data_IF_036815523566
#
_entry.id   IF_036815523566
#
_cell.length_a   1.000
_cell.length_b   1.000
_cell.length_c   1.000
_cell.angle_alpha   90.00
_cell.angle_beta   90.00
_cell.angle_gamma   90.00
#
_symmetry.space_group_name_H-M   'P 1'
#
loop_
_entity.id
_entity.type
_entity.pdbx_description
1 polymer ?
#
# COMPACT_ATOMS: atom_id res chain seq x y z
N UNK A 1 -20.57 -46.74 -16.00
CA UNK A 1 -19.64 -45.79 -15.04
C UNK A 1 -20.30 -46.22 -13.58
N UNK A 2 -19.37 -45.51 -12.46
CA UNK A 2 -20.11 -46.10 -11.27
C UNK A 2 -19.77 -45.06 -10.36
N UNK A 3 -20.51 -44.76 -9.79
CA UNK A 3 -21.23 -43.38 -9.17
C UNK A 3 -21.58 -43.95 -7.88
N UNK A 4 -21.58 -42.71 -6.52
CA UNK A 4 -21.90 -43.10 -5.45
C UNK A 4 -22.77 -41.30 -5.02
N UNK A 5 -23.51 -41.07 -5.16
CA UNK A 5 -24.08 -39.68 -5.49
C UNK A 5 -24.88 -39.13 -4.51
N UNK A 6 -25.10 -40.15 -3.39
CA UNK A 6 -25.78 -40.20 -2.25
C UNK A 6 -24.85 -39.63 -1.05
N UNK A 7 -23.48 -40.06 -0.66
CA UNK A 7 -22.38 -39.85 -0.20
C UNK A 7 -21.77 -38.93 0.09
N UNK A 8 -21.04 -38.13 1.69
CA UNK A 8 -20.48 -37.03 1.53
C UNK A 8 -18.93 -37.07 0.25
N UNK A 9 -18.39 -37.77 0.10
CA UNK A 9 -17.22 -38.72 -0.58
C UNK A 9 -17.68 -39.14 -1.84
N UNK A 10 -17.69 -39.10 -2.62
CA UNK A 10 -18.52 -39.19 -4.04
C UNK A 10 -17.25 -39.50 -4.91
N UNK A 11 -17.35 -40.81 -5.76
CA UNK A 11 -16.35 -41.22 -6.38
C UNK A 11 -16.80 -41.53 -8.07
N UNK A 12 -16.30 -41.58 -8.96
CA UNK A 12 -16.71 -41.92 -10.44
C UNK A 12 -15.28 -42.37 -11.06
N UNK A 13 -15.35 -43.36 -11.49
CA UNK A 13 -14.64 -44.55 -12.28
C UNK A 13 -15.19 -44.35 -13.57
N UNK A 14 -13.84 -44.36 -14.66
CA UNK A 14 -14.23 -43.86 -16.01
C UNK A 14 -13.18 -44.73 -16.95
N UNK A 15 -13.71 -45.29 -18.05
CA UNK A 15 -12.85 -46.41 -18.39
C UNK A 15 -13.58 -45.81 -20.28
N UNK A 16 -12.72 -45.82 -21.35
CA UNK A 16 -13.02 -46.30 -22.56
C UNK A 16 -12.75 -48.11 -23.16
N UNK A 17 -14.18 -48.49 -23.76
CA UNK A 17 -13.89 -49.71 -24.18
C UNK A 17 -12.67 -50.12 -24.90
N UNK A 18 -11.89 -51.07 -24.77
CA UNK A 18 -10.28 -51.60 -25.13
C UNK A 18 -9.49 -50.41 -24.79
N UNK A 19 -9.25 -49.60 -23.54
CA UNK A 19 -8.19 -49.06 -23.11
C UNK A 19 -7.71 -50.10 -21.61
N UNK A 20 -6.44 -49.42 -21.52
CA UNK A 20 -5.38 -49.64 -20.37
C UNK A 20 -5.50 -48.78 -19.56
N UNK A 21 -6.19 -48.05 -20.11
CA UNK A 21 -6.12 -46.24 -18.96
C UNK A 21 -7.42 -46.44 -18.35
N UNK A 22 -7.63 -46.33 -16.97
CA UNK A 22 -8.94 -46.05 -15.86
C UNK A 22 -8.78 -44.78 -15.07
N UNK A 23 -9.87 -44.01 -15.56
CA UNK A 23 -9.57 -41.98 -14.40
C UNK A 23 -10.72 -42.54 -13.33
N UNK A 24 -10.12 -42.30 -11.93
CA UNK A 24 -10.38 -42.06 -10.87
C UNK A 24 -10.80 -40.61 -10.75
N UNK A 25 -12.30 -40.34 -10.29
CA UNK A 25 -12.03 -38.89 -9.74
C UNK A 25 -12.73 -39.28 -8.52
N UNK A 26 -12.17 -38.43 -7.48
CA UNK A 26 -12.80 -38.44 -6.32
C UNK A 26 -13.17 -37.27 -5.18
N UNK A 27 -14.25 -36.79 -4.82
CA UNK A 27 -14.69 -35.18 -4.95
C UNK A 27 -15.55 -35.60 -3.09
N UNK A 28 -15.00 -34.71 -2.70
CA UNK A 28 -15.61 -34.43 -1.10
C UNK A 28 -16.71 -33.11 -1.28
N UNK A 29 -18.16 -33.68 -0.47
CA UNK A 29 -18.69 -32.29 -0.19
C UNK A 29 -18.97 -32.10 0.99
N UNK A 30 -17.78 -32.58 2.10
CA UNK A 30 -17.75 -32.06 3.22
C UNK A 30 -17.36 -30.77 3.05
N UNK A 31 -17.50 -29.96 4.48
CA UNK A 31 -16.67 -28.90 5.00
C UNK A 31 -15.58 -28.75 4.37
N UNK A 32 -14.79 -28.02 4.09
CA UNK A 32 -13.38 -27.52 3.20
C UNK A 32 -12.39 -27.91 3.92
N UNK A 33 -12.10 -28.30 5.11
CA UNK A 33 -11.01 -28.49 6.46
C UNK A 33 -11.08 -29.68 6.21
N UNK A 34 -11.97 -30.25 6.82
CA UNK A 34 -12.43 -31.96 6.86
C UNK A 34 -12.49 -32.69 5.58
N UNK A 35 -12.92 -32.16 4.19
CA UNK A 35 -12.84 -32.44 3.07
C UNK A 35 -11.12 -32.56 2.52
N UNK A 36 -10.72 -31.79 2.68
CA UNK A 36 -9.16 -31.92 2.72
C UNK A 36 -8.44 -32.80 3.14
N UNK A 37 -8.91 -33.25 4.94
CA UNK A 37 -7.93 -33.89 5.12
C UNK A 37 -8.43 -35.47 4.72
N UNK A 38 -9.67 -35.66 4.39
CA UNK A 38 -10.22 -37.07 4.06
C UNK A 38 -9.10 -37.39 2.43
N UNK A 39 -9.17 -36.36 1.72
CA UNK A 39 -8.53 -36.40 0.15
C UNK A 39 -7.21 -36.68 0.16
N UNK A 40 -6.83 -35.53 1.32
CA UNK A 40 -5.46 -35.72 1.51
C UNK A 40 -4.54 -37.34 1.77
N UNK A 41 -5.78 -38.12 2.86
CA UNK A 41 -5.59 -39.09 3.40
C UNK A 41 -5.87 -40.23 2.27
N UNK A 42 -6.95 -40.18 1.66
CA UNK A 42 -7.10 -40.77 0.33
C UNK A 42 -6.31 -41.22 -0.79
N UNK A 43 -5.73 -39.83 -0.82
CA UNK A 43 -4.41 -40.04 -1.89
C UNK A 43 -2.76 -40.51 -1.38
N UNK A 44 -2.99 -40.55 -0.27
CA UNK A 44 -1.76 -41.35 0.20
C UNK A 44 -2.29 -42.65 0.44
N UNK A 45 -3.13 -43.22 0.33
CA UNK A 45 -3.45 -44.43 0.60
C UNK A 45 -3.59 -45.31 -0.70
N UNK A 46 -3.83 -44.36 -1.76
CA UNK A 46 -3.57 -44.77 -3.08
C UNK A 46 -2.15 -44.69 -3.53
N UNK A 47 -1.30 -43.84 -3.05
CA UNK A 47 -0.10 -44.03 -3.43
C UNK A 47 1.10 -44.48 -2.65
N UNK A 48 0.65 -45.04 -1.63
CA UNK A 48 1.30 -46.09 -1.04
C UNK A 48 0.76 -47.66 -1.00
N UNK A 49 -0.24 -47.74 -1.72
CA UNK A 49 -0.81 -49.26 -1.57
C UNK A 49 0.39 -49.98 -2.65
N UNK A 50 0.36 -51.65 -2.03
CA UNK A 50 1.15 -52.34 -2.39
C UNK A 50 0.93 -52.95 -4.45
N UNK A 51 -0.37 -52.75 -4.63
CA UNK A 51 -1.02 -52.73 -5.71
C UNK A 51 -0.04 -51.76 -6.65
N UNK A 52 0.24 -51.08 -6.76
CA UNK A 52 1.22 -50.07 -7.33
C UNK A 52 1.88 -51.05 -8.52
N UNK A 53 2.68 -52.10 -7.97
CA UNK A 53 3.12 -53.21 -8.63
C UNK A 53 2.67 -53.71 -9.56
N UNK A 54 1.59 -53.00 -9.85
CA UNK A 54 0.40 -53.74 -11.08
C UNK A 54 -0.27 -52.74 -11.95
N UNK A 55 0.16 -51.80 -11.39
CA UNK A 55 -1.20 -50.27 -11.48
C UNK A 55 0.06 -48.97 -11.74
N UNK A 56 0.31 -48.54 -12.30
CA UNK A 56 0.66 -46.56 -12.18
C UNK A 56 0.37 -46.04 -11.96
N UNK A 57 -0.23 -45.26 -11.18
CA UNK A 57 -1.17 -44.07 -10.66
C UNK A 57 -0.12 -43.14 -11.32
N UNK A 58 -1.07 -42.35 -11.91
CA UNK A 58 -0.92 -40.35 -12.60
C UNK A 58 -1.45 -39.93 -11.63
N UNK A 59 -1.29 -38.32 -10.89
CA UNK A 59 -1.98 -37.76 -10.91
C UNK A 59 -2.76 -36.60 -12.38
N UNK A 60 -3.46 -36.40 -12.51
CA UNK A 60 -4.20 -35.35 -13.70
C UNK A 60 -4.48 -34.16 -12.92
N UNK A 61 -4.93 -33.99 -11.49
CA UNK A 61 -5.56 -33.11 -11.22
C UNK A 61 -5.68 -33.18 -9.64
N UNK A 62 -4.90 -31.70 -9.14
CA UNK A 62 -4.88 -32.02 -7.70
C UNK A 62 -5.80 -30.61 -6.96
N UNK A 63 -6.94 -30.89 -6.86
CA UNK A 63 -8.33 -29.97 -6.18
C UNK A 63 -7.71 -29.67 -5.01
N UNK A 64 -6.96 -30.36 -3.89
CA UNK A 64 -6.71 -29.80 -2.68
C UNK A 64 -5.78 -28.58 -2.66
N UNK A 65 -4.60 -29.23 -3.68
CA UNK A 65 -3.65 -28.12 -3.89
C UNK A 65 -4.34 -26.47 -4.22
N UNK A 66 -5.12 -26.69 -5.64
CA UNK A 66 -5.77 -26.12 -5.79
C UNK A 66 -6.44 -25.48 -4.89
N UNK A 67 -7.14 -25.59 -3.97
CA UNK A 67 -7.90 -25.01 -2.77
C UNK A 67 -7.36 -24.06 -1.77
N UNK A 68 -5.72 -24.67 -1.67
CA UNK A 68 -5.09 -23.95 -0.98
C UNK A 68 -4.23 -22.56 -1.44
N UNK A 69 -3.85 -23.06 -3.09
CA UNK A 69 -3.63 -21.70 -3.93
C UNK A 69 -4.63 -20.66 -3.65
N UNK A 70 -6.00 -21.24 -3.97
CA UNK A 70 -7.19 -20.01 -3.64
C UNK A 70 -7.65 -19.18 -2.29
N UNK A 71 -6.85 -20.01 -1.42
CA UNK A 71 -6.99 -19.56 -0.33
C UNK A 71 -5.91 -18.44 0.14
N UNK A 72 -4.41 -18.97 -0.41
CA UNK A 72 -3.78 -18.18 -0.04
C UNK A 72 -3.66 -16.70 -0.79
N UNK A 73 -4.03 -16.72 -2.29
CA UNK A 73 -4.10 -15.65 -3.50
C UNK A 73 -4.55 -14.57 -2.92
N UNK A 74 -5.17 -14.28 -2.17
CA UNK A 74 -5.96 -13.07 -1.48
C UNK A 74 -5.07 -12.50 -0.59
N UNK A 75 -4.03 -13.00 0.03
CA UNK A 75 -3.47 -12.54 1.27
C UNK A 75 -2.11 -12.13 0.55
N UNK A 76 -1.78 -12.75 -0.73
CA UNK A 76 -0.62 -12.12 -1.33
C UNK A 76 -1.12 -10.97 -1.66
N UNK A 77 -2.16 -10.73 -2.18
CA UNK A 77 -2.70 -9.74 -3.10
C UNK A 77 -2.98 -8.61 -2.07
N UNK A 78 -3.20 -8.79 -0.75
CA UNK A 78 -3.32 -7.95 0.49
C UNK A 78 -1.66 -7.59 0.71
N UNK A 79 -0.87 -8.39 0.52
CA UNK A 79 0.15 -8.07 1.15
C UNK A 79 1.20 -7.23 0.01
N UNK A 80 0.92 -7.63 -0.95
CA UNK A 80 1.31 -5.98 -2.26
C UNK A 80 1.09 -5.16 -2.51
N UNK A 81 -0.39 -4.83 -2.01
CA UNK A 81 -1.07 -3.98 -1.47
C UNK A 81 -0.41 -2.87 -0.47
N UNK A 82 -0.40 -3.79 0.52
CA UNK A 82 0.03 -3.24 1.94
C UNK A 82 1.40 -2.51 1.50
N UNK A 83 2.76 -3.22 1.32
CA UNK A 83 3.39 -3.15 0.67
C UNK A 83 3.78 -1.73 0.10
N UNK A 84 3.18 -1.93 -1.46
CA UNK A 84 3.09 -0.54 -2.06
C UNK A 84 2.45 0.83 -0.95
N UNK A 85 1.30 0.45 -0.39
CA UNK A 85 0.66 1.56 0.46
C UNK A 85 1.91 2.42 1.47
N UNK A 86 2.91 1.06 2.27
CA UNK A 86 4.05 1.89 2.93
C UNK A 86 4.97 1.98 2.68
N UNK A 87 5.49 2.09 1.20
CA UNK A 87 6.43 2.69 -0.07
C UNK A 87 6.04 3.95 0.20
N UNK A 88 4.85 4.70 -0.51
CA UNK A 88 4.01 5.38 -1.26
C UNK A 88 3.98 6.20 0.32
N UNK A 89 3.52 5.96 1.38
CA UNK A 89 3.69 6.93 2.62
C UNK A 89 5.49 7.35 3.13
N UNK A 90 5.96 6.58 3.58
CA UNK A 90 7.26 6.93 3.63
C UNK A 90 7.82 7.71 2.55
N UNK A 91 8.05 7.61 1.02
CA UNK A 91 8.82 8.53 0.05
C UNK A 91 7.79 9.83 -0.15
N UNK A 92 6.27 9.62 0.16
CA UNK A 92 5.52 11.01 0.10
C UNK A 92 6.42 11.65 1.11
N UNK A 93 6.49 11.25 2.36
CA UNK A 93 6.64 11.81 3.32
C UNK A 93 8.15 12.78 3.25
N UNK A 94 9.19 11.52 2.57
CA UNK A 94 10.57 12.06 2.65
C UNK A 94 10.28 13.09 1.20
N UNK A 95 10.39 12.95 0.27
CA UNK A 95 9.92 13.78 -0.82
C UNK A 95 8.72 14.20 -1.87
N UNK A 96 7.53 14.33 -0.70
CA UNK A 96 6.42 14.95 -1.18
C UNK A 96 6.17 14.13 -2.89
N UNK A 97 5.87 15.37 -3.67
CA UNK A 97 5.28 15.09 -5.27
C UNK A 97 6.31 14.56 -5.83
N UNK A 98 7.84 14.29 -5.71
CA UNK A 98 8.83 14.49 -6.69
C UNK A 98 9.58 12.83 -6.02
N UNK A 99 8.86 12.47 -5.40
CA UNK A 99 8.99 11.18 -4.47
C UNK A 99 9.78 9.85 -6.09
N UNK A 100 8.82 9.90 -7.50
CA UNK A 100 9.13 9.33 -8.23
C UNK A 100 10.52 9.68 -8.89
N UNK A 101 10.94 11.02 -9.19
CA UNK A 101 11.49 11.19 -10.01
C UNK A 101 12.88 11.36 -9.30
N UNK A 102 13.02 11.17 -7.73
CA UNK A 102 14.15 11.37 -6.43
C UNK A 102 14.90 10.03 -6.68
N UNK A 103 13.56 8.59 -6.73
CA UNK A 103 13.45 7.56 -6.01
C UNK A 103 14.00 6.80 -7.20
N UNK A 104 13.65 6.43 -8.30
CA UNK A 104 13.58 6.01 -9.92
C UNK A 104 14.53 6.40 -10.88
N UNK A 105 15.62 5.62 -11.28
CA UNK A 105 16.26 6.20 -12.34
C UNK A 105 15.35 6.74 -13.45
N UNK A 106 15.13 7.39 -14.33
CA UNK A 106 14.88 8.33 -15.39
C UNK A 106 14.53 7.25 -16.49
N UNK A 107 15.82 6.68 -16.91
CA UNK A 107 15.55 5.45 -17.87
C UNK A 107 14.61 4.32 -17.91
N UNK A 108 14.39 4.18 -15.78
CA UNK A 108 13.61 3.07 -15.99
C UNK A 108 12.18 3.44 -15.98
N UNK A 109 11.97 4.76 -15.34
CA UNK A 109 10.67 5.73 -15.40
C UNK A 109 10.19 5.55 -16.91
N UNK A 110 10.74 5.96 -18.12
CA UNK A 110 10.50 6.01 -19.43
C UNK A 110 9.90 4.78 -19.65
N UNK A 111 10.87 3.38 -19.33
CA UNK A 111 9.85 1.96 -19.94
C UNK A 111 8.61 1.77 -19.33
N UNK A 112 8.52 2.49 -18.02
CA UNK A 112 7.25 2.37 -17.10
C UNK A 112 6.47 2.86 -17.97
N UNK A 113 6.49 4.05 -18.53
CA UNK A 113 5.79 5.28 -19.49
C UNK A 113 5.52 4.30 -20.39
N UNK A 114 6.51 3.48 -21.14
CA UNK A 114 5.66 2.82 -22.50
C UNK A 114 4.94 1.91 -21.56
N UNK A 115 5.17 0.79 -21.32
CA UNK A 115 4.69 -0.30 -20.86
C UNK A 115 2.79 -0.33 -20.84
N UNK A 116 2.55 1.33 -19.69
CA UNK A 116 1.77 2.15 -19.33
C UNK A 116 0.69 2.44 -20.66
N UNK A 117 1.19 2.94 -21.87
CA UNK A 117 0.76 3.50 -22.47
C UNK A 117 0.63 4.93 -22.57
N UNK A 118 1.56 5.78 -22.01
CA UNK A 118 1.43 7.08 -22.19
C UNK A 118 1.41 7.82 -20.55
N UNK A 119 0.28 7.36 -20.26
CA UNK A 119 -0.23 8.65 -18.87
C UNK A 119 -0.17 7.30 -17.66
N UNK A 120 1.47 7.51 -16.71
CA UNK A 120 1.61 6.91 -15.63
C UNK A 120 1.36 7.98 -14.31
N UNK A 121 -0.30 7.67 -13.86
CA UNK A 121 -0.18 8.43 -12.65
C UNK A 121 1.36 8.42 -11.38
N UNK A 122 1.09 9.24 -10.61
CA UNK A 122 2.03 9.25 -9.23
C UNK A 122 1.49 7.94 -9.15
N UNK A 123 0.37 7.31 -8.65
CA UNK A 123 -0.33 6.61 -7.88
C UNK A 123 0.06 5.10 -8.23
N UNK A 124 -0.25 5.12 -9.74
CA UNK A 124 0.48 3.94 -10.68
C UNK A 124 1.60 3.69 -10.86
N UNK A 125 2.90 4.45 -10.68
CA UNK A 125 3.96 4.23 -10.51
C UNK A 125 4.66 2.49 -9.82
N UNK A 126 3.98 2.54 -8.69
CA UNK A 126 4.23 1.51 -7.89
C UNK A 126 3.78 -0.06 -8.75
N UNK A 127 2.47 0.14 -8.89
CA UNK A 127 1.61 -0.84 -9.64
C UNK A 127 2.17 -1.53 -11.05
N UNK A 128 3.28 -0.65 -11.30
CA UNK A 128 4.12 -1.40 -12.76
C UNK A 128 5.50 -2.15 -12.26
N UNK A 129 5.36 -2.37 -11.22
CA UNK A 129 6.44 -2.85 -9.93
C UNK A 129 5.79 -4.56 -9.33
N UNK A 130 6.48 -5.63 -10.29
CA UNK A 130 6.44 -6.87 -9.92
C UNK A 130 6.70 -7.14 -8.11
N UNK A 131 6.65 -8.06 -7.46
CA UNK A 131 7.27 -8.58 -5.80
C UNK A 131 8.70 -8.47 -6.32
N UNK A 132 9.30 -9.13 -7.85
CA UNK A 132 10.95 -8.77 -7.47
C UNK A 132 11.02 -7.68 -7.72
N UNK A 133 10.97 -6.70 -8.66
CA UNK A 133 11.18 -5.74 -8.85
C UNK A 133 11.12 -4.23 -7.63
N UNK A 134 10.06 -4.90 -6.86
CA UNK A 134 9.74 -4.09 -5.78
C UNK A 134 10.93 -4.47 -4.40
N UNK A 135 10.78 -5.80 -4.62
CA UNK A 135 12.07 -5.83 -3.46
C UNK A 135 13.67 -5.62 -3.94
N UNK A 136 14.15 -5.31 -4.95
CA UNK A 136 15.51 -4.77 -5.49
C UNK A 136 15.20 -3.15 -5.28
N UNK A 137 14.27 -2.82 -5.48
CA UNK A 137 14.16 -1.34 -5.54
C UNK A 137 13.75 -0.74 -4.18
N UNK A 138 13.89 -1.60 -3.08
CA UNK A 138 13.82 -1.79 -1.78
C UNK A 138 14.85 -1.35 -0.76
N UNK A 139 15.32 -2.72 -1.49
CA UNK A 139 16.87 -3.42 -0.93
C UNK A 139 18.05 -3.37 -1.98
N UNK A 140 18.05 -2.80 -3.03
CA UNK A 140 19.51 -3.11 -3.36
C UNK A 140 19.95 -1.88 -3.09
N UNK A 141 21.44 -1.97 -2.87
CA UNK A 141 21.99 -0.50 -2.65
C UNK A 141 21.83 -0.02 -4.32
N UNK A 142 22.03 1.46 -3.95
CA UNK A 142 22.10 2.46 -4.97
C UNK A 142 23.59 2.61 -5.28
N UNK A 143 23.74 2.54 -6.85
CA UNK A 143 24.95 3.54 -6.77
C UNK A 143 25.15 5.60 -6.83
N UNK A 144 26.17 5.54 -6.06
CA UNK A 144 26.56 6.76 -5.39
C UNK A 144 27.10 7.79 -6.78
N UNK A 145 26.33 8.69 -7.30
CA UNK A 145 26.98 9.55 -8.18
C UNK A 145 27.97 10.39 -7.41
N UNK A 146 28.78 9.96 -7.33
CA UNK A 146 30.69 10.76 -6.59
C UNK A 146 30.93 11.75 -7.47
N UNK A 147 31.14 12.15 -8.80
CA UNK A 147 31.40 13.33 -9.52
C UNK A 147 29.79 14.41 -9.39
N UNK A 148 29.19 13.81 -9.88
CA UNK A 148 27.94 14.98 -9.26
C UNK A 148 27.89 15.53 -7.71
N UNK A 149 27.97 14.84 -6.88
CA UNK A 149 28.42 14.58 -5.49
C UNK A 149 29.44 15.86 -4.87
N UNK A 150 30.63 15.70 -5.37
CA UNK A 150 31.72 16.41 -5.44
C UNK A 150 31.65 17.71 -6.23
N UNK A 151 30.72 17.92 -7.49
CA UNK A 151 31.00 19.47 -8.17
C UNK A 151 29.62 19.75 -7.33
N UNK A 152 28.42 19.38 -6.65
CA UNK A 152 27.40 19.91 -6.20
C UNK A 152 27.71 20.44 -5.19
N UNK A 153 27.57 19.35 -4.19
CA UNK A 153 27.08 19.44 -2.99
C UNK A 153 28.43 19.28 -1.87
N UNK A 154 29.69 19.12 -2.25
CA UNK A 154 31.27 18.79 -1.52
C UNK A 154 31.79 19.57 -2.10
N UNK A 155 31.97 21.09 -3.49
CA UNK A 155 32.83 21.83 -3.41
C UNK A 155 34.11 22.57 -2.77
N UNK A 156 34.89 22.70 -3.55
CA UNK A 156 36.36 23.27 -2.46
C UNK A 156 35.16 24.49 -1.63
N UNK A 157 34.63 25.68 -1.77
CA UNK A 157 34.23 26.61 -1.20
C UNK A 157 33.14 25.51 0.08
N UNK A 158 32.10 24.82 0.01
CA UNK A 158 31.58 24.49 0.90
C UNK A 158 32.72 23.35 2.11
N UNK A 159 33.06 22.96 1.22
CA UNK A 159 34.44 22.27 2.42
C UNK A 159 35.21 23.06 3.67
N UNK A 160 35.39 24.07 3.05
CA UNK A 160 35.86 25.57 3.88
C UNK A 160 34.55 26.20 5.24
N UNK A 161 33.43 26.11 4.60
CA UNK A 161 32.35 26.74 5.08
C UNK A 161 31.79 25.84 5.95
N UNK A 162 31.50 24.22 5.83
CA UNK A 162 30.44 23.67 6.62
C UNK A 162 31.47 23.10 7.97
N UNK A 163 30.77 23.31 8.85
CA UNK A 163 31.47 22.64 9.78
C UNK A 163 31.40 20.83 9.91
N UNK A 164 32.62 20.10 10.93
CA UNK A 164 32.67 18.80 10.63
C UNK A 164 31.89 17.84 11.03
N UNK A 165 30.50 18.46 11.70
CA UNK A 165 29.44 17.76 11.45
C UNK A 165 28.78 17.63 10.48
N UNK A 166 28.79 18.50 10.06
CA UNK A 166 27.80 18.42 8.83
C UNK A 166 28.29 18.10 7.37
N UNK A 167 30.02 17.74 7.35
CA UNK A 167 30.81 17.55 6.67
C UNK A 167 30.48 15.62 7.26
N UNK A 168 30.48 14.77 7.64
CA UNK A 168 30.72 14.00 8.01
C UNK A 168 28.86 13.08 7.77
N UNK A 169 27.72 14.32 7.76
CA UNK A 169 26.85 14.24 7.23
C UNK A 169 26.34 13.90 5.77
N UNK A 170 27.14 14.77 5.05
CA UNK A 170 27.17 14.31 3.57
C UNK A 170 28.49 13.04 2.92
N UNK A 171 28.87 12.93 3.94
CA UNK A 171 30.17 11.96 4.01
C UNK A 171 29.29 10.44 4.06
N UNK A 172 28.14 10.49 5.16
CA UNK A 172 26.94 9.45 5.28
C UNK A 172 26.38 9.16 3.59
N UNK A 173 25.72 10.57 3.36
CA UNK A 173 25.30 10.22 2.24
C UNK A 173 25.65 9.60 1.06
N UNK A 174 27.10 9.71 0.97
CA UNK A 174 28.08 8.94 0.11
C UNK A 174 28.22 7.40 0.01
N UNK A 175 27.77 6.82 1.22
CA UNK A 175 27.39 5.33 1.22
C UNK A 175 26.78 4.98 0.34
N UNK A 176 26.71 3.77 -0.32
CA UNK A 176 25.91 2.96 -1.13
C UNK A 176 24.89 2.42 0.19
N UNK A 177 23.93 2.82 0.37
CA UNK A 177 22.47 2.50 0.91
C UNK A 177 21.47 2.15 0.08
N UNK A 178 20.23 1.22 0.72
CA UNK A 178 19.05 0.94 0.07
C UNK A 178 18.36 1.84 0.23
N UNK A 179 17.19 1.53 -0.23
CA UNK A 179 16.32 2.69 0.10
C UNK A 179 15.57 2.59 1.36
N UNK A 180 15.76 1.23 1.76
CA UNK A 180 15.38 1.28 2.87
C UNK A 180 16.12 1.53 4.01
N UNK A 181 17.31 1.17 4.17
CA UNK A 181 18.64 2.15 4.98
C UNK A 181 18.52 3.42 5.27
N UNK A 182 17.93 4.05 3.75
CA UNK A 182 17.62 5.73 3.88
C UNK A 182 16.53 6.03 4.23
N UNK A 183 15.35 5.73 4.16
CA UNK A 183 14.63 6.33 4.42
C UNK A 183 13.00 5.43 5.24
N UNK A 184 13.71 4.45 5.61
CA UNK A 184 12.19 3.16 6.15
C UNK A 184 13.52 2.63 7.76
N UNK A 185 14.51 3.52 7.94
CA UNK A 185 14.85 3.32 9.32
C UNK A 185 13.50 3.45 10.57
N UNK A 186 12.88 4.08 10.28
CA UNK A 186 11.86 4.21 11.50
C UNK A 186 10.21 3.39 11.58
N UNK A 187 10.40 2.23 10.54
CA UNK A 187 9.69 1.15 10.28
C UNK A 187 10.57 -0.05 11.22
N UNK A 188 11.16 -0.06 10.61
CA UNK A 188 13.04 -1.03 11.34
C UNK A 188 13.71 -1.91 10.42
N UNK A 189 14.28 -2.53 11.20
CA UNK A 189 15.69 -2.93 10.40
C UNK A 189 15.68 -3.56 8.65
N UNK A 190 16.10 -3.65 8.24
CA UNK A 190 16.39 -3.54 6.50
C UNK A 190 16.33 -5.64 7.17
N UNK A 191 17.25 -5.97 7.68
CA UNK A 191 17.42 -7.37 7.55
C UNK A 191 16.40 -8.20 8.21
N UNK A 192 15.27 -7.77 9.16
CA UNK A 192 14.30 -8.50 9.48
C UNK A 192 12.78 -8.20 8.42
N UNK A 193 12.79 -7.37 7.63
CA UNK A 193 11.83 -6.92 6.47
C UNK A 193 12.36 -8.08 5.29
N UNK A 194 13.59 -7.41 4.72
CA UNK A 194 13.77 -7.86 3.62
C UNK A 194 13.60 -9.60 3.40
N UNK A 195 14.04 -10.55 5.05
CA UNK A 195 14.38 -11.75 5.14
C UNK A 195 12.55 -12.30 5.20
N UNK A 196 11.62 -11.55 5.75
CA UNK A 196 10.71 -11.84 5.98
C UNK A 196 9.23 -11.72 4.54
N UNK A 197 9.84 -10.70 3.62
CA UNK A 197 9.37 -10.84 2.35
C UNK A 197 9.95 -11.84 1.95
N UNK A 198 11.15 -12.04 1.55
CA UNK A 198 11.64 -13.20 0.67
C UNK A 198 11.74 -14.41 0.67
N UNK A 199 11.24 -14.82 2.20
CA UNK A 199 10.54 -16.24 2.66
C UNK A 199 9.39 -16.41 2.10
N UNK A 200 8.54 -15.07 1.87
CA UNK A 200 7.06 -15.13 1.35
C UNK A 200 7.51 -15.56 -0.52
N UNK A 201 8.00 -14.61 -1.05
CA UNK A 201 8.44 -14.45 -2.76
C UNK A 201 8.42 -16.10 -2.86
N UNK A 202 9.72 -16.56 -2.22
CA UNK A 202 10.29 -17.94 -2.85
C UNK A 202 8.41 -18.99 -3.23
N UNK A 203 7.33 -18.79 -2.22
CA UNK A 203 6.22 -19.83 -1.95
C UNK A 203 5.28 -19.08 -2.60
N UNK A 204 5.18 -17.94 -3.35
CA UNK A 204 4.14 -16.89 -4.17
C UNK A 204 4.32 -17.09 -5.43
N UNK A 205 5.55 -17.71 -6.08
CA UNK A 205 5.57 -18.40 -7.46
C UNK A 205 4.73 -19.66 -7.63
N UNK A 206 4.53 -20.33 -6.30
CA UNK A 206 3.92 -21.78 -6.41
C UNK A 206 2.32 -21.46 -6.63
N UNK A 207 2.07 -20.68 -5.88
CA UNK A 207 0.69 -20.47 -5.91
C UNK A 207 0.11 -19.23 -6.59
N UNK A 208 0.91 -18.54 -7.19
CA UNK A 208 0.66 -17.55 -8.88
C UNK A 208 0.48 -18.56 -9.89
N UNK A 209 1.11 -19.90 -10.41
CA UNK A 209 1.10 -20.41 -11.03
C UNK A 209 0.84 -22.02 -10.63
N UNK A 210 -0.67 -21.88 -9.51
CA UNK A 210 -1.19 -22.97 -9.33
C UNK A 210 -0.75 -24.09 -9.37
N UNK A 211 0.78 -24.42 -8.71
CA UNK A 211 1.67 -25.57 -8.98
C UNK A 211 0.96 -26.31 -7.23
N UNK A 212 1.58 -27.59 -7.08
CA UNK A 212 1.62 -28.26 -5.87
C UNK A 212 1.69 -27.32 -4.64
N UNK A 213 0.75 -27.65 -3.94
CA UNK A 213 0.99 -27.43 -2.46
C UNK A 213 0.76 -28.16 -1.24
N UNK A 214 2.07 -28.74 -0.19
CA UNK A 214 1.31 -29.78 -0.02
C UNK A 214 0.70 -28.61 1.62
N UNK A 215 0.24 -29.97 2.51
CA UNK A 215 -0.64 -29.45 3.79
C UNK A 215 0.44 -28.35 4.64
N UNK A 216 1.15 -28.75 4.86
CA UNK A 216 2.60 -28.47 5.69
C UNK A 216 3.05 -26.73 4.95
N UNK A 217 3.07 -26.89 4.06
CA UNK A 217 3.72 -25.69 3.15
C UNK A 217 2.19 -24.88 3.53
N UNK A 218 1.43 -25.16 3.35
CA UNK A 218 -0.17 -24.24 3.16
C UNK A 218 0.24 -23.88 4.70
N UNK A 219 0.15 -24.38 5.72
CA UNK A 219 0.05 -24.27 6.92
C UNK A 219 1.23 -22.96 7.14
N UNK A 220 2.32 -22.86 7.11
CA UNK A 220 3.28 -22.66 7.23
C UNK A 220 3.55 -21.63 6.49
N UNK A 221 3.17 -21.14 4.82
CA UNK A 221 2.92 -19.92 4.44
C UNK A 221 1.79 -19.39 5.02
N UNK A 222 0.94 -19.91 5.46
CA UNK A 222 -0.36 -19.02 5.74
C UNK A 222 0.04 -18.44 7.07
N UNK A 223 0.20 -18.87 8.01
CA UNK A 223 1.09 -18.31 9.15
C UNK A 223 2.22 -17.45 9.07
N UNK A 224 3.02 -17.18 8.31
CA UNK A 224 4.06 -16.49 7.67
C UNK A 224 3.31 -15.06 7.15
N UNK A 225 2.27 -15.57 6.15
CA UNK A 225 1.60 -14.55 5.69
C UNK A 225 0.89 -13.53 6.57
N UNK A 226 -0.24 -14.20 7.41
CA UNK A 226 -0.87 -13.17 8.49
C UNK A 226 0.06 -12.22 9.40
N UNK A 227 0.93 -13.09 9.62
CA UNK A 227 2.02 -12.65 10.31
C UNK A 227 2.51 -10.88 9.47
N UNK A 228 3.13 -11.41 8.44
CA UNK A 228 3.76 -10.13 7.58
C UNK A 228 2.08 -9.23 7.25
N UNK A 229 1.47 -9.24 6.80
CA UNK A 229 0.20 -8.30 6.63
C UNK A 229 0.01 -7.95 7.98
N UNK A 230 -0.02 -8.28 9.11
CA UNK A 230 -0.17 -7.63 10.14
C UNK A 230 0.86 -6.81 10.75
N UNK A 231 2.09 -7.09 10.47
CA UNK A 231 3.17 -6.39 11.11
C UNK A 231 3.23 -5.03 10.21
N UNK A 232 3.01 -4.96 8.40
CA UNK A 232 2.49 -4.34 7.37
C UNK A 232 1.44 -2.99 8.01
N UNK A 233 0.36 -3.94 8.70
CA UNK A 233 -1.21 -2.80 8.81
C UNK A 233 -0.25 -2.02 9.84
N UNK A 234 0.42 -2.66 11.09
CA UNK A 234 0.94 -1.65 12.05
C UNK A 234 1.89 -0.30 11.34
N UNK A 235 3.14 -1.05 11.19
CA UNK A 235 3.79 0.25 10.36
C UNK A 235 2.87 0.80 9.82
N UNK A 236 2.10 0.71 8.69
CA UNK A 236 0.80 2.10 8.31
C UNK A 236 0.72 2.40 8.82
N UNK A 237 -0.58 2.10 10.05
CA UNK A 237 -0.98 2.37 10.88
C UNK A 237 0.15 4.18 11.67
N UNK A 238 1.03 3.34 12.41
CA UNK A 238 1.82 4.71 12.97
C UNK A 238 2.66 5.43 11.98
N UNK A 239 2.58 5.51 10.63
CA UNK A 239 3.20 6.23 10.01
C UNK A 239 2.00 7.01 9.76
N UNK A 240 0.65 6.91 9.67
CA UNK A 240 -0.52 7.76 9.47
C UNK A 240 -0.42 8.76 10.21
N UNK A 241 -0.53 7.88 11.82
CA UNK A 241 -0.18 8.49 12.69
C UNK A 241 0.77 9.82 12.96
N UNK A 242 1.83 9.66 12.81
CA UNK A 242 2.71 10.64 12.77
C UNK A 242 2.89 11.38 12.06
N UNK A 243 1.96 11.46 10.67
CA UNK A 243 2.45 12.38 9.73
C UNK A 243 0.91 13.58 9.68
N UNK A 244 0.08 13.46 10.63
CA UNK A 244 -0.73 14.62 11.45
C UNK A 244 -0.25 15.52 12.12
N UNK A 245 1.05 15.71 12.52
CA UNK A 245 1.83 16.22 13.62
C UNK A 245 2.28 17.34 12.89
N UNK A 246 2.73 17.83 11.76
CA UNK A 246 3.09 18.93 11.00
C UNK A 246 2.56 19.08 9.88
N UNK A 247 1.80 20.31 9.88
CA UNK A 247 0.89 21.13 8.08
C UNK A 247 0.95 22.42 8.26
N UNK A 248 2.13 22.79 7.15
CA UNK A 248 1.55 24.14 6.84
C UNK A 248 0.05 24.00 5.80
N UNK A 249 -1.03 24.07 6.67
CA UNK A 249 -2.46 22.79 6.54
C UNK A 249 -3.28 23.77 5.50
N UNK A 250 -3.04 25.04 5.45
CA UNK A 250 -4.38 25.10 4.90
C UNK A 250 -4.94 25.14 3.51
N UNK A 251 -3.97 25.34 2.71
CA UNK A 251 -4.30 25.18 1.36
C UNK A 251 -4.63 23.92 0.47
N UNK A 252 -3.52 22.93 1.54
CA UNK A 252 -3.81 21.41 1.08
C UNK A 252 -5.48 21.16 1.85
N UNK A 253 -5.52 21.42 2.51
CA UNK A 253 -7.10 20.99 3.29
C UNK A 253 -7.74 21.86 3.09
N UNK A 254 -7.81 22.51 2.18
CA UNK A 254 -9.29 23.16 1.61
C UNK A 254 -9.07 22.59 0.69
N UNK A 255 -8.30 22.29 -0.31
CA UNK A 255 -8.12 21.56 -1.71
C UNK A 255 -8.80 20.20 -1.80
N UNK A 256 -8.29 19.76 -0.17
CA UNK A 256 -9.19 18.04 0.10
C UNK A 256 -10.23 18.61 0.11
N UNK A 257 -10.98 19.16 0.93
CA UNK A 257 -12.65 19.41 1.33
C UNK A 257 -12.89 19.55 0.18
N UNK A 258 -12.80 20.56 -0.56
CA UNK A 258 -13.12 20.78 -2.01
C UNK A 258 -13.30 19.60 -2.80
N UNK A 259 -12.57 18.56 -2.91
CA UNK A 259 -12.05 17.87 -3.98
C UNK A 259 -13.44 16.61 -3.23
N UNK A 260 -12.83 15.94 -2.31
CA UNK A 260 -13.88 14.98 -1.48
C UNK A 260 -15.07 15.32 -1.11
N UNK A 261 -15.15 16.63 -0.44
CA UNK A 261 -16.91 17.44 -0.46
C UNK A 261 -17.44 17.39 -2.02
N UNK A 262 -16.83 18.11 -3.07
CA UNK A 262 -17.81 18.63 -4.20
C UNK A 262 -17.73 17.60 -5.44
N UNK A 263 -16.33 16.78 -5.57
CA UNK A 263 -16.12 15.74 -6.61
C UNK A 263 -16.91 14.17 -6.15
N UNK A 264 -16.54 14.01 -4.84
CA UNK A 264 -17.25 12.46 -4.83
C UNK A 264 -18.73 12.63 -4.40
N UNK A 265 -19.34 13.61 -4.24
CA UNK A 265 -20.85 14.20 -3.97
C UNK A 265 -21.46 13.85 -5.80
N UNK A 266 -20.57 14.67 -6.64
CA UNK A 266 -21.02 14.54 -8.34
C UNK A 266 -20.38 13.23 -8.87
N UNK A 267 -19.72 12.04 -8.29
CA UNK A 267 -20.20 10.98 -8.64
C UNK A 267 -20.82 9.96 -7.79
N UNK A 268 -21.88 10.61 -6.61
CA UNK A 268 -22.22 9.10 -6.08
C UNK A 268 -23.71 8.84 -7.23
N UNK A 269 -23.49 7.64 -7.53
CA UNK A 269 -25.06 7.04 -8.13
C UNK A 269 -26.26 7.64 -6.91
N UNK A 270 -27.29 7.36 -7.66
CA UNK A 270 -28.66 8.06 -6.85
C UNK A 270 -29.17 6.44 -6.12
N UNK A 271 -28.34 5.67 -5.99
CA UNK A 271 -28.88 4.42 -4.91
C UNK A 271 -28.28 4.26 -3.91
N UNK A 272 -27.48 5.38 -3.47
CA UNK A 272 -26.72 4.65 -1.73
C UNK A 272 -26.65 6.04 -0.97
N UNK A 273 -27.51 5.85 0.61
CA UNK A 273 -27.26 6.94 1.50
C UNK A 273 -26.44 7.22 2.03
N UNK A 274 -25.20 8.48 1.81
CA UNK A 274 -23.67 8.47 1.94
C UNK A 274 -24.12 9.83 3.09
N UNK A 275 -24.88 9.88 3.96
CA UNK A 275 -25.21 11.36 4.74
C UNK A 275 -24.47 11.34 5.40
N UNK A 276 -24.10 10.31 6.61
CA UNK A 276 -23.28 9.81 7.38
C UNK A 276 -22.24 9.95 7.08
N UNK A 277 -21.47 9.77 6.15
CA UNK A 277 -20.28 9.94 5.89
C UNK A 277 -19.91 11.34 5.33
N UNK A 278 -20.80 11.99 4.71
CA UNK A 278 -20.42 13.66 4.35
C UNK A 278 -20.62 14.40 6.11
N UNK A 279 -21.08 13.96 6.58
CA UNK A 279 -21.71 14.77 7.66
C UNK A 279 -19.89 14.33 8.35
N UNK A 280 -19.31 12.91 8.63
CA UNK A 280 -18.60 12.43 9.58
C UNK A 280 -17.04 13.42 8.76
N UNK A 281 -17.14 13.54 7.67
CA UNK A 281 -16.09 14.20 6.64
C UNK A 281 -16.42 16.03 7.40
N UNK A 282 -17.63 16.36 7.08
CA UNK A 282 -17.90 17.91 7.16
C UNK A 282 -17.48 18.19 8.51
N UNK A 283 -17.31 17.19 10.03
CA UNK A 283 -17.18 17.53 10.96
C UNK A 283 -15.49 17.39 11.42
N UNK A 284 -15.22 16.40 10.77
CA UNK A 284 -13.17 16.42 10.58
C UNK A 284 -12.42 17.53 9.92
N UNK A 285 -13.04 18.37 8.76
CA UNK A 285 -12.90 19.49 7.87
C UNK A 285 -12.93 20.12 8.81
N UNK A 286 -14.05 20.50 9.87
CA UNK A 286 -14.43 21.70 10.31
C UNK A 286 -13.15 21.90 12.30
N UNK A 287 -12.95 20.42 12.39
CA UNK A 287 -12.54 20.11 13.67
C UNK A 287 -10.92 20.82 13.48
N UNK A 288 -10.75 20.44 11.78
CA UNK A 288 -9.44 21.14 11.27
C UNK A 288 -9.14 22.10 10.93
N UNK A 289 -10.21 23.24 10.61
CA UNK A 289 -9.92 24.19 10.12
C UNK A 289 -9.88 25.33 11.83
N UNK A 290 -10.85 24.83 12.77
CA UNK A 290 -11.04 25.02 14.37
C UNK A 290 -9.41 25.69 14.71
N UNK A 291 -8.84 24.37 14.30
CA UNK A 291 -7.27 23.84 15.09
C UNK A 291 -6.11 25.13 14.43
N UNK A 292 -6.36 25.22 12.99
CA UNK A 292 -5.79 26.20 12.15
C UNK A 292 -5.83 27.21 12.99
N UNK A 293 -6.70 27.50 13.16
CA UNK A 293 -7.52 29.00 13.45
C UNK A 293 -6.51 29.43 14.94
N UNK A 294 -6.71 28.38 15.40
CA UNK A 294 -5.89 28.77 16.99
C UNK A 294 -4.55 28.59 16.99
N UNK A 295 -3.86 28.12 16.03
CA UNK A 295 -2.54 27.69 15.64
C UNK A 295 -1.65 28.85 15.28
N UNK A 296 -2.63 29.50 14.27
CA UNK A 296 -2.59 30.72 13.44
C UNK A 296 -2.65 31.98 14.06
N UNK A 297 -3.51 32.31 14.80
CA UNK A 297 -3.56 33.31 16.05
C UNK A 297 -2.45 33.41 16.72
N UNK A 298 -1.91 32.21 17.41
CA UNK A 298 -1.07 31.87 18.46
C UNK A 298 0.22 32.02 17.77
N UNK A 299 0.47 31.77 16.54
CA UNK A 299 1.99 32.19 15.74
C UNK A 299 2.09 33.22 15.55
N UNK A 300 0.64 34.33 15.12
CA UNK A 300 0.59 35.66 14.90
C UNK A 300 1.01 36.34 16.21
N UNK A 301 0.36 36.24 17.28
CA UNK A 301 0.86 36.44 18.69
C UNK A 301 1.97 36.34 18.85
N UNK A 302 2.98 35.40 18.85
CA UNK A 302 4.29 35.38 19.07
C UNK A 302 5.22 36.23 17.73
N UNK A 303 5.00 36.50 16.77
CA UNK A 303 5.24 37.25 15.25
C UNK A 303 4.91 38.24 15.52
N UNK A 304 4.21 39.05 16.56
CA UNK A 304 3.76 40.36 16.35
C UNK A 304 4.61 40.53 17.95
N UNK A 305 4.50 40.06 18.81
CA UNK A 305 5.53 39.69 20.24
C UNK A 305 7.22 40.54 19.69
N UNK A 306 7.57 39.47 18.76
CA UNK A 306 8.77 39.49 18.71
C UNK A 306 9.34 40.36 17.46
N UNK A 307 8.18 41.34 16.80
CA UNK A 307 8.82 41.64 15.58
C UNK A 307 8.26 43.58 15.82
N UNK A 308 7.48 43.95 17.42
CA UNK A 308 7.75 44.82 17.75
C UNK A 308 8.97 45.82 18.02
N UNK A 309 9.99 45.59 17.30
CA UNK A 309 11.28 45.82 17.19
C UNK A 309 11.98 45.92 15.84
N UNK A 310 11.39 45.84 15.32
CA UNK A 310 12.02 45.75 13.99
C UNK A 310 10.98 45.75 12.75
N UNK A 311 10.37 47.31 12.74
CA UNK A 311 9.00 47.56 12.02
C UNK A 311 9.07 49.13 11.33
N UNK A 312 9.84 49.22 9.91
CA UNK A 312 9.13 49.85 8.81
C UNK A 312 9.34 49.62 7.61
N UNK A 313 10.10 48.33 7.04
CA UNK A 313 10.36 47.95 5.91
C UNK A 313 9.37 46.84 5.29
N UNK A 314 9.44 45.76 6.69
CA UNK A 314 8.77 44.26 6.72
C UNK A 314 6.88 44.65 6.09
N UNK A 315 6.86 45.55 6.63
CA UNK A 315 5.37 46.55 6.37
C UNK A 315 4.33 46.30 5.59
N UNK A 316 5.09 46.13 4.20
CA UNK A 316 4.06 45.71 2.93
C UNK A 316 4.82 44.75 2.17
N UNK A 317 5.66 43.70 2.72
CA UNK A 317 5.44 42.28 2.34
C UNK A 317 4.55 41.74 3.22
N UNK A 318 4.48 41.93 4.60
CA UNK A 318 3.51 40.48 5.37
C UNK A 318 2.12 40.97 4.88
N UNK A 319 1.82 42.25 4.39
CA UNK A 319 0.60 42.33 4.26
C UNK A 319 -0.08 41.50 2.61
N UNK A 320 1.03 41.68 2.13
CA UNK A 320 0.24 41.01 0.67
C UNK A 320 0.24 39.33 1.80
N UNK A 321 1.16 38.59 2.14
CA UNK A 321 0.93 37.44 2.26
C UNK A 321 -0.51 36.89 3.24
N UNK A 322 0.04 37.80 4.57
CA UNK A 322 -1.33 37.86 5.10
C UNK A 322 -3.06 37.96 4.48
N UNK A 323 -2.94 38.88 3.61
CA UNK A 323 -4.35 38.97 3.09
C UNK A 323 -4.58 37.84 2.57
N UNK A 324 -3.69 37.43 1.33
CA UNK A 324 -3.75 36.10 0.62
C UNK A 324 -4.15 35.16 0.90
N UNK A 325 -3.85 34.64 2.87
CA UNK A 325 -4.02 33.49 2.93
C UNK A 325 -4.90 33.72 3.95
N UNK A 326 -5.56 35.45 4.30
CA UNK A 326 -7.27 35.39 5.18
C UNK A 326 -8.05 35.13 3.95
N UNK A 327 -8.15 35.52 2.88
CA UNK A 327 -9.09 35.92 1.51
C UNK A 327 -9.03 33.83 1.23
N UNK A 328 -7.83 33.41 1.49
CA UNK A 328 -8.39 31.94 1.00
C UNK A 328 -8.99 31.13 2.08
N UNK A 329 -8.93 31.34 3.85
CA UNK A 329 -9.38 31.03 4.47
C UNK A 329 -11.01 31.75 5.03
N UNK A 330 -10.74 32.34 4.47
CA UNK A 330 -12.60 33.12 4.80
C UNK A 330 -13.19 32.43 3.11
N UNK A 331 -12.25 32.06 2.01
CA UNK A 331 -13.25 31.00 1.01
C UNK A 331 -13.57 29.63 1.67
N UNK A 332 -12.57 29.66 2.20
CA UNK A 332 -12.27 28.02 2.66
C UNK A 332 -13.64 27.97 3.72
N UNK A 333 -14.13 28.86 4.57
CA UNK A 333 -15.20 28.65 5.43
C UNK A 333 -16.60 28.60 4.62
N UNK A 334 -16.25 29.78 3.89
CA UNK A 334 -17.73 30.21 2.88
C UNK A 334 -18.12 28.51 2.22
N UNK A 335 -17.03 28.13 1.60
CA UNK A 335 -17.32 26.94 1.31
C UNK A 335 -17.15 25.67 2.31
N UNK A 336 -17.14 25.97 3.39
CA UNK A 336 -17.44 24.54 3.94
C UNK A 336 -18.90 24.79 4.89
N UNK A 337 -19.49 26.60 5.10
CA UNK A 337 -20.42 26.79 5.23
C UNK A 337 -21.61 26.22 4.50
N UNK A 338 -21.55 26.54 3.14
CA UNK A 338 -22.21 25.71 1.91
C UNK A 338 -22.64 24.37 2.16
N UNK A 339 -21.43 23.76 2.10
CA UNK A 339 -21.15 22.34 2.50
C UNK A 339 -22.31 21.92 4.15
N UNK A 340 -22.54 23.21 4.77
CA UNK A 340 -23.48 22.53 5.73
C UNK A 340 -24.81 22.62 5.97
N UNK A 341 -25.25 24.19 4.37
CA UNK A 341 -26.04 24.43 4.09
C UNK A 341 -27.03 23.35 3.56
N UNK A 342 -25.92 23.07 2.28
CA UNK A 342 -26.33 21.64 1.38
C UNK A 342 -26.98 20.41 2.35
N UNK A 343 -26.03 19.95 3.23
CA UNK A 343 -26.40 18.70 4.12
C UNK A 343 -27.49 18.56 5.20
N UNK A 344 -27.85 20.36 5.36
CA UNK A 344 -29.22 20.83 6.00
C UNK A 344 -30.28 20.69 5.08
N UNK A 345 -30.31 20.67 3.78
CA UNK A 345 -31.23 20.44 2.12
C UNK A 345 -31.27 19.05 2.45
N UNK A 346 -30.16 18.12 2.04
CA UNK A 346 -30.22 16.88 1.85
C UNK A 346 -31.05 15.96 2.95
N UNK A 347 -30.84 16.71 4.14
CA UNK A 347 -31.50 15.82 5.69
C UNK A 347 -33.19 15.97 5.29
N UNK A 348 -33.68 17.08 4.95
CA UNK A 348 -34.81 17.53 5.00
C UNK A 348 -35.69 16.66 4.11
N UNK A 349 -34.79 16.85 2.66
CA UNK A 349 -35.49 15.86 1.61
C UNK A 349 -35.49 14.26 1.67
N UNK A 350 -34.42 13.42 2.48
CA UNK A 350 -34.93 12.18 3.09
C UNK A 350 -35.95 12.02 3.84
N UNK A 351 -36.47 13.05 4.53
CA UNK A 351 -37.25 12.79 5.78
C UNK A 351 -38.92 13.09 4.93
N UNK A 352 -38.97 13.14 3.69
CA UNK A 352 -40.19 13.00 2.54
C UNK A 352 -40.26 12.68 1.57
N UNK A 353 -39.65 11.32 1.93
CA UNK A 353 -39.94 9.97 1.08
C UNK A 353 -40.22 8.59 2.34
#
# INVERSE_FOLDING_TARGET
>A
MWSDEGEKVQYTIRNKKNSQRYYLEIISKLRVNRGTEVLLHLDKCLLESTEQRYINIVRVYDGVSAAFCEKLYPKYGAFERQLRQLILLVLTKAFGINWRNETIPTEKLNDMKRTAKGALSLSETLEQLDLAAMESYLFDKREVNYQTFFNEKLDAEVLKRKEKDELCNLIEEMRPRSLWERNFGMVGKQETWEKQILEIHQCRNKVAHSKKVSKKEYDDINKKMNKLNKDLRIAISELECKDFENVEAVDILSSFALTVGKRMREAILENYDWTKMIENINKMVQHMVVSIKESYISSFAEAAQKNAETIKEIGKSINYISTSNYMKIAAAFESAEELNEEAKQFSKSAENF
#
